data_IF_479937266233
#
_entry.id   IF_479937266233
#
_cell.length_a   1.000
_cell.length_b   1.000
_cell.length_c   1.000
_cell.angle_alpha   90.00
_cell.angle_beta   90.00
_cell.angle_gamma   90.00
#
_symmetry.space_group_name_H-M   'P 1'
#
loop_
_entity.id
_entity.type
_entity.pdbx_description
1 polymer ?
#
# COMPACT_ATOMS: atom_id res chain seq x y z
N UNK A 1 34.31 -27.86 24.33
CA UNK A 1 32.85 -28.13 24.56
C UNK A 1 32.29 -26.67 24.86
N UNK A 2 31.95 -25.90 23.96
CA UNK A 2 31.66 -24.62 24.43
C UNK A 2 30.32 -24.21 23.28
N UNK A 3 29.23 -24.45 23.51
CA UNK A 3 28.01 -24.65 22.89
C UNK A 3 27.62 -22.85 23.01
N UNK A 4 28.10 -21.93 21.86
CA UNK A 4 27.27 -20.80 21.76
C UNK A 4 25.74 -20.72 21.73
N UNK A 5 25.01 -20.61 22.35
CA UNK A 5 23.49 -20.31 22.09
C UNK A 5 23.15 -19.50 21.31
N UNK A 6 22.35 -19.39 20.33
CA UNK A 6 21.86 -18.38 19.60
C UNK A 6 20.40 -18.13 19.94
N UNK A 7 21.03 -16.35 20.76
CA UNK A 7 19.57 -16.03 21.60
C UNK A 7 19.52 -14.68 20.56
N UNK A 8 18.85 -14.69 19.41
CA UNK A 8 18.04 -13.72 18.99
C UNK A 8 17.42 -13.37 17.60
N UNK A 9 17.10 -14.47 17.05
CA UNK A 9 15.91 -15.17 15.82
C UNK A 9 14.60 -15.56 16.25
N UNK A 10 14.58 -15.65 17.45
CA UNK A 10 13.27 -15.82 17.79
C UNK A 10 11.83 -14.71 18.14
N UNK A 11 12.37 -13.60 18.60
CA UNK A 11 11.09 -12.90 18.49
C UNK A 11 10.96 -12.49 16.81
N UNK A 12 11.60 -12.07 15.77
CA UNK A 12 11.28 -11.31 14.54
C UNK A 12 9.88 -13.35 13.62
N UNK A 13 10.37 -14.13 14.19
CA UNK A 13 9.54 -15.00 13.59
C UNK A 13 8.00 -15.28 14.59
N UNK A 14 8.29 -14.86 15.80
CA UNK A 14 7.56 -14.95 16.48
C UNK A 14 6.16 -13.96 16.15
N UNK A 15 6.93 -12.74 16.07
CA UNK A 15 5.84 -11.49 15.67
C UNK A 15 5.51 -11.85 14.35
N UNK A 16 5.89 -12.59 13.42
CA UNK A 16 5.02 -12.83 11.89
C UNK A 16 4.53 -13.64 12.45
N UNK A 17 4.78 -15.35 12.97
CA UNK A 17 3.23 -16.21 13.74
C UNK A 17 2.07 -15.35 13.81
N UNK A 18 2.80 -14.25 14.90
CA UNK A 18 1.18 -13.52 15.21
C UNK A 18 0.57 -12.69 14.51
N UNK A 19 1.20 -12.02 13.55
CA UNK A 19 0.71 -11.46 12.20
C UNK A 19 -0.48 -11.91 11.31
N UNK A 20 0.25 -13.26 11.18
CA UNK A 20 -0.60 -14.71 10.55
C UNK A 20 -2.10 -14.75 11.09
N UNK A 21 -1.79 -15.30 12.39
CA UNK A 21 -3.19 -15.91 13.10
C UNK A 21 -3.64 -15.06 13.02
N UNK A 22 -3.45 -13.65 13.41
CA UNK A 22 -4.56 -12.24 13.33
C UNK A 22 -5.18 -12.08 12.30
N UNK A 23 -4.38 -12.27 11.30
CA UNK A 23 -4.65 -11.83 9.72
C UNK A 23 -5.79 -13.06 9.06
N UNK A 24 -5.78 -13.93 9.74
CA UNK A 24 -6.43 -15.30 9.51
C UNK A 24 -7.88 -15.26 10.16
N UNK A 25 -7.33 -14.81 11.28
CA UNK A 25 -8.50 -14.35 12.38
C UNK A 25 -9.69 -13.16 11.62
N UNK A 26 -9.09 -12.02 11.34
CA UNK A 26 -9.63 -10.94 10.20
C UNK A 26 -10.35 -11.62 9.01
N UNK A 27 -9.46 -12.06 8.22
CA UNK A 27 -10.22 -12.70 6.77
C UNK A 27 -11.80 -13.48 7.73
N UNK A 28 -11.38 -14.75 8.50
CA UNK A 28 -12.84 -15.16 9.09
C UNK A 28 -14.20 -14.72 9.65
N UNK A 29 -13.72 -13.82 10.24
CA UNK A 29 -14.63 -12.53 10.60
C UNK A 29 -14.78 -11.86 9.41
N UNK A 30 -14.75 -11.68 8.35
CA UNK A 30 -15.30 -11.15 7.88
C UNK A 30 -16.09 -12.07 6.52
N UNK A 31 -15.24 -13.26 6.29
CA UNK A 31 -15.85 -14.33 5.49
C UNK A 31 -17.38 -14.48 6.29
N UNK A 32 -17.36 -14.65 7.74
CA UNK A 32 -18.65 -14.77 8.78
C UNK A 32 -19.63 -13.68 8.05
N UNK A 33 -19.13 -12.40 8.44
CA UNK A 33 -19.89 -11.43 8.17
C UNK A 33 -20.53 -11.40 6.80
N UNK A 34 -19.75 -12.00 5.56
CA UNK A 34 -19.71 -11.81 3.92
C UNK A 34 -21.27 -12.80 3.78
N UNK A 35 -21.34 -14.00 4.72
CA UNK A 35 -22.39 -15.18 4.49
C UNK A 35 -24.18 -14.17 4.88
N UNK A 36 -23.57 -13.34 5.91
CA UNK A 36 -24.71 -12.71 6.64
C UNK A 36 -25.26 -11.64 6.12
N UNK A 37 -24.46 -10.78 5.33
CA UNK A 37 -24.51 -9.36 4.40
C UNK A 37 -24.92 -9.96 2.69
N UNK A 38 -24.65 -11.45 2.38
CA UNK A 38 -24.89 -11.44 0.92
C UNK A 38 -26.39 -11.64 0.44
N UNK A 39 -27.41 -12.07 1.25
CA UNK A 39 -28.72 -11.59 0.80
C UNK A 39 -29.53 -10.20 0.51
N UNK A 40 -28.72 -9.38 1.44
CA UNK A 40 -29.15 -7.49 1.30
C UNK A 40 -28.17 -6.83 0.39
N UNK A 41 -27.36 -7.37 -0.63
CA UNK A 41 -26.35 -7.00 -1.38
C UNK A 41 -27.48 -5.82 -1.96
N UNK A 42 -28.58 -5.77 -2.87
CA UNK A 42 -29.22 -5.35 -3.24
C UNK A 42 -29.85 -3.77 -2.36
N UNK A 43 -30.27 -4.21 -1.39
CA UNK A 43 -31.22 -3.31 -0.40
C UNK A 43 -30.33 -2.22 -0.05
N UNK A 44 -28.48 -2.82 0.05
CA UNK A 44 -27.79 -1.81 0.65
C UNK A 44 -27.20 -0.77 -0.22
N UNK A 45 -27.33 -1.76 -2.05
CA UNK A 45 -26.96 -0.75 -2.88
C UNK A 45 -28.14 0.03 -3.33
N UNK A 46 -29.70 -0.27 -2.83
CA UNK A 46 -30.50 0.93 -2.75
C UNK A 46 -30.40 1.54 -1.88
N UNK A 47 -29.88 2.04 -0.62
CA UNK A 47 -29.56 2.73 -0.02
C UNK A 47 -28.24 3.60 -0.55
N UNK A 48 -27.08 2.95 -0.70
CA UNK A 48 -25.95 3.64 -1.23
C UNK A 48 -25.62 4.63 -2.37
N UNK A 49 -27.00 3.79 -3.59
CA UNK A 49 -27.11 4.95 -4.56
C UNK A 49 -28.16 6.09 -4.32
N UNK A 50 -28.67 6.80 -2.98
CA UNK A 50 -28.95 7.81 -2.98
C UNK A 50 -29.09 8.82 -3.24
N UNK A 51 -27.38 9.21 -2.88
CA UNK A 51 -26.69 10.33 -3.35
C UNK A 51 -26.33 10.99 -4.93
N UNK A 52 -26.33 9.56 -5.75
CA UNK A 52 -25.88 10.11 -7.46
C UNK A 52 -27.47 10.03 -7.37
N UNK A 53 -28.35 9.34 -7.33
CA UNK A 53 -30.03 9.44 -7.94
C UNK A 53 -29.84 10.54 -7.65
N UNK A 54 -29.76 11.11 -6.43
CA UNK A 54 -30.28 12.54 -6.23
C UNK A 54 -30.04 13.74 -6.91
N UNK A 55 -28.55 13.37 -7.59
CA UNK A 55 -27.71 14.24 -8.07
C UNK A 55 -28.50 14.24 -9.61
N UNK A 56 -28.69 13.39 -10.25
CA UNK A 56 -28.91 13.00 -11.99
C UNK A 56 -30.11 14.12 -11.91
N UNK A 57 -30.57 14.35 -13.27
CA UNK A 57 -31.92 15.50 -13.58
C UNK A 57 -32.95 14.21 -14.04
N UNK A 58 -33.96 14.88 -13.83
CA UNK A 58 -35.44 14.15 -13.66
C UNK A 58 -35.77 13.56 -14.86
N UNK A 59 -35.34 11.84 -14.75
CA UNK A 59 -35.72 10.89 -15.96
C UNK A 59 -34.42 10.31 -16.21
N UNK A 60 -33.23 10.84 -15.81
CA UNK A 60 -32.28 10.06 -15.93
C UNK A 60 -32.32 8.87 -15.03
N UNK A 61 -31.44 7.55 -15.15
CA UNK A 61 -31.50 6.40 -14.81
C UNK A 61 -29.75 5.88 -14.22
N UNK A 62 -29.04 5.22 -13.62
CA UNK A 62 -27.97 4.64 -13.74
C UNK A 62 -28.03 3.23 -14.80
N UNK A 63 -26.93 2.93 -15.33
CA UNK A 63 -27.07 1.93 -16.34
C UNK A 63 -25.94 0.88 -15.71
N UNK A 64 -26.42 -0.13 -16.38
CA UNK A 64 -25.31 -1.47 -16.57
C UNK A 64 -24.59 -1.96 -18.00
N UNK A 65 -23.72 -1.11 -18.10
CA UNK A 65 -22.46 -1.04 -19.28
C UNK A 65 -21.91 -2.52 -19.75
N UNK A 66 -21.60 -3.50 -18.77
CA UNK A 66 -21.05 -4.58 -18.73
C UNK A 66 -22.13 -6.02 -18.19
N UNK A 67 -22.37 -6.58 -18.75
CA UNK A 67 -23.29 -7.81 -18.84
C UNK A 67 -23.55 -8.50 -17.26
N UNK A 68 -22.00 -8.79 -17.01
CA UNK A 68 -22.05 -9.01 -15.72
C UNK A 68 -21.92 -8.08 -14.43
N UNK A 69 -22.29 -6.73 -14.59
CA UNK A 69 -22.40 -5.87 -13.63
C UNK A 69 -23.72 -6.09 -12.29
N UNK A 70 -24.85 -6.49 -13.18
CA UNK A 70 -26.01 -6.41 -12.18
C UNK A 70 -26.29 -7.71 -11.18
N UNK A 71 -24.62 -8.41 -11.64
CA UNK A 71 -24.54 -9.64 -10.86
C UNK A 71 -23.50 -9.64 -9.91
N UNK A 72 -22.44 -8.42 -10.35
CA UNK A 72 -21.18 -8.65 -9.59
C UNK A 72 -21.15 -7.45 -8.55
N UNK A 73 -21.76 -6.34 -9.27
CA UNK A 73 -22.14 -4.85 -7.99
C UNK A 73 -22.78 -5.42 -6.71
N UNK A 74 -24.02 -6.24 -6.63
CA UNK A 74 -24.90 -6.13 -5.64
C UNK A 74 -23.61 -7.21 -4.64
N UNK A 75 -22.80 -8.38 -5.48
CA UNK A 75 -21.92 -9.47 -4.58
C UNK A 75 -20.22 -8.53 -3.62
N UNK A 76 -19.69 -7.67 -4.45
CA UNK A 76 -19.28 -7.01 -4.23
C UNK A 76 -19.16 -5.94 -3.45
N UNK A 77 -20.62 -5.55 -3.64
CA UNK A 77 -20.98 -4.16 -2.39
C UNK A 77 -21.23 -5.29 -1.29
N UNK A 78 -21.42 -6.61 -1.11
CA UNK A 78 -21.70 -7.33 0.62
C UNK A 78 -20.47 -8.10 0.83
N UNK A 79 -19.73 -7.85 -0.18
CA UNK A 79 -18.58 -8.31 0.58
C UNK A 79 -17.55 -7.32 1.23
N UNK A 80 -17.49 -5.89 0.74
CA UNK A 80 -17.60 -4.71 1.40
C UNK A 80 -18.09 -4.23 2.46
N UNK A 81 -19.63 -4.07 2.16
CA UNK A 81 -20.09 -4.29 3.59
C UNK A 81 -19.70 -5.25 5.33
N UNK A 82 -19.32 -6.32 4.47
CA UNK A 82 -19.11 -7.01 5.06
C UNK A 82 -17.99 -6.52 5.81
N UNK A 83 -16.52 -6.05 5.11
CA UNK A 83 -15.56 -5.91 5.66
C UNK A 83 -15.46 -4.36 6.76
N UNK A 84 -16.83 -3.69 6.51
CA UNK A 84 -17.03 -2.62 6.94
C UNK A 84 -17.86 -2.98 8.33
N UNK A 85 -18.53 -3.77 8.24
CA UNK A 85 -19.52 -4.44 9.61
C UNK A 85 -17.93 -4.99 10.36
N UNK A 86 -17.01 -6.11 9.77
CA UNK A 86 -16.08 -6.41 10.41
C UNK A 86 -14.98 -5.49 11.09
N UNK A 87 -14.78 -4.05 10.77
CA UNK A 87 -14.21 -2.96 11.37
C UNK A 87 -13.59 -3.00 12.64
N UNK A 88 -14.45 -2.70 13.85
CA UNK A 88 -14.57 -3.13 15.37
C UNK A 88 -13.16 -4.25 15.83
N UNK A 89 -13.61 -5.04 14.91
CA UNK A 89 -12.55 -6.39 15.45
C UNK A 89 -11.35 -6.24 14.49
N UNK A 90 -11.48 -5.90 12.96
CA UNK A 90 -10.13 -5.53 12.32
C UNK A 90 -9.54 -4.29 13.06
N UNK A 91 -9.85 -3.52 13.78
CA UNK A 91 -9.08 -2.21 14.62
C UNK A 91 -8.55 -3.13 15.56
N UNK A 92 -9.30 -3.75 16.62
CA UNK A 92 -9.03 -4.65 17.58
C UNK A 92 -7.60 -5.13 17.35
N UNK A 93 -8.07 -6.19 16.70
CA UNK A 93 -6.71 -6.80 15.78
C UNK A 93 -5.27 -6.07 15.24
N UNK A 94 -5.48 -5.16 14.72
CA UNK A 94 -4.78 -4.47 14.26
C UNK A 94 -4.28 -3.74 15.38
N UNK A 95 -4.53 -2.57 16.24
CA UNK A 95 -4.14 -2.49 17.46
C UNK A 95 -3.34 -2.82 18.58
N UNK A 96 -3.71 -4.22 18.58
CA UNK A 96 -3.36 -4.93 20.08
C UNK A 96 -2.17 -5.94 19.16
N UNK A 97 -1.99 -5.66 17.88
CA UNK A 97 -0.13 -6.05 17.31
C UNK A 97 0.36 -5.07 17.39
N UNK A 98 0.10 -3.90 16.85
CA UNK A 98 1.03 -2.47 16.54
C UNK A 98 1.51 -2.10 18.38
N UNK A 99 1.16 -2.27 19.35
CA UNK A 99 0.93 -1.70 20.42
C UNK A 99 1.63 -2.28 21.81
N UNK A 100 2.00 -3.50 21.55
CA UNK A 100 2.43 -4.38 22.95
C UNK A 100 3.05 -3.82 24.18
N UNK A 101 4.27 -3.32 23.67
CA UNK A 101 4.86 -2.27 23.92
C UNK A 101 4.16 -1.13 25.44
N UNK A 102 3.07 -0.87 25.04
CA UNK A 102 2.82 0.47 25.43
C UNK A 102 1.35 -0.25 26.74
N UNK A 103 0.85 -1.48 26.60
CA UNK A 103 -0.07 -2.10 27.18
C UNK A 103 0.14 -2.81 28.19
N UNK A 104 1.42 -2.88 28.47
CA UNK A 104 2.02 -3.45 29.64
C UNK A 104 1.33 -2.33 30.86
N UNK A 105 1.90 -1.25 30.80
CA UNK A 105 1.61 -0.40 32.21
C UNK A 105 0.40 0.66 31.92
N UNK A 106 -0.18 1.12 30.96
CA UNK A 106 -1.33 1.85 30.56
C UNK A 106 -2.84 1.42 29.79
N UNK A 107 -3.09 -0.01 30.38
CA UNK A 107 -3.96 -0.66 30.00
C UNK A 107 -5.24 0.15 30.00
N UNK A 108 -5.16 1.57 30.74
CA UNK A 108 -6.70 2.43 30.65
C UNK A 108 -6.64 3.10 30.00
N UNK A 109 -5.61 3.26 28.88
CA UNK A 109 -5.51 4.57 27.85
C UNK A 109 -5.58 3.77 26.46
N UNK A 110 -5.69 2.50 26.06
CA UNK A 110 -5.73 1.88 25.01
C UNK A 110 -7.17 1.45 25.06
N UNK A 111 -8.16 1.41 25.75
CA UNK A 111 -9.57 0.77 25.80
C UNK A 111 -10.33 2.11 24.99
N UNK A 112 -10.08 3.04 25.46
CA UNK A 112 -11.13 4.35 25.01
C UNK A 112 -10.28 4.98 23.93
N UNK A 113 -8.97 4.54 23.58
CA UNK A 113 -8.22 4.80 22.09
C UNK A 113 -8.90 4.13 21.17
N UNK A 114 -8.91 2.48 21.84
CA UNK A 114 -9.43 1.37 20.32
C UNK A 114 -10.85 1.99 19.75
N UNK A 115 -11.95 2.46 21.53
CA UNK A 115 -12.97 2.68 20.90
C UNK A 115 -13.63 3.88 20.09
N UNK A 116 -12.38 5.26 20.53
CA UNK A 116 -12.29 5.97 19.83
C UNK A 116 -12.07 5.82 18.13
N UNK A 117 -11.17 5.33 18.29
CA UNK A 117 -10.84 4.31 16.67
C UNK A 117 -11.94 4.44 16.07
N UNK A 118 -12.81 2.85 16.54
CA UNK A 118 -13.86 2.20 16.13
C UNK A 118 -14.76 3.51 15.75
N UNK A 119 -15.40 4.39 16.74
CA UNK A 119 -16.39 5.46 16.03
C UNK A 119 -15.94 6.41 15.44
N UNK A 120 -14.85 7.05 15.25
CA UNK A 120 -13.85 8.10 13.96
C UNK A 120 -14.17 7.22 12.84
N UNK A 121 -13.77 5.96 12.71
CA UNK A 121 -13.88 5.06 11.45
C UNK A 121 -15.60 5.13 11.30
N UNK A 122 -16.50 4.91 11.65
CA UNK A 122 -17.77 4.83 11.33
C UNK A 122 -18.02 6.26 11.06
N UNK A 123 -17.59 7.56 11.64
CA UNK A 123 -17.63 8.91 11.25
C UNK A 123 -17.08 8.94 10.02
N UNK A 124 -16.21 8.87 9.68
CA UNK A 124 -14.93 8.64 8.34
C UNK A 124 -16.03 8.21 6.79
N UNK A 125 -16.75 7.35 7.34
CA UNK A 125 -17.55 6.10 6.92
C UNK A 125 -18.73 7.17 6.35
N UNK A 126 -19.54 7.78 7.69
CA UNK A 126 -20.40 8.35 7.24
C UNK A 126 -20.27 9.68 6.75
N UNK A 127 -19.28 10.33 7.02
CA UNK A 127 -18.87 12.10 6.58
C UNK A 127 -18.56 11.48 4.91
N UNK A 128 -17.99 10.32 4.36
CA UNK A 128 -17.91 10.17 3.01
C UNK A 128 -19.37 10.41 2.71
N UNK A 129 -20.31 9.22 2.84
CA UNK A 129 -21.67 9.34 2.57
C UNK A 129 -22.56 10.51 2.72
N UNK A 130 -22.35 11.09 3.62
CA UNK A 130 -23.22 12.37 3.96
C UNK A 130 -22.49 13.62 3.49
N UNK A 131 -21.61 13.48 3.47
CA UNK A 131 -20.73 15.27 3.28
C UNK A 131 -20.23 15.16 2.06
N UNK A 132 -19.60 13.66 1.35
CA UNK A 132 -18.64 13.70 0.44
C UNK A 132 -19.17 13.17 -0.64
N UNK A 133 -19.92 12.12 -0.90
CA UNK A 133 -20.83 11.96 -2.24
C UNK A 133 -22.06 13.26 -2.57
N UNK A 134 -22.40 13.67 -1.73
CA UNK A 134 -23.64 14.80 -2.36
C UNK A 134 -22.91 16.23 -2.61
N UNK A 135 -21.68 15.86 -2.42
CA UNK A 135 -21.17 17.41 -2.87
C UNK A 135 -19.95 17.00 -4.33
N UNK A 136 -19.66 15.67 -4.50
CA UNK A 136 -18.85 15.01 -5.21
C UNK A 136 -19.86 14.72 -6.87
N UNK A 137 -20.69 14.62 -6.63
CA UNK A 137 -22.13 14.04 -7.42
C UNK A 137 -22.56 15.02 -8.62
N UNK A 138 -23.22 16.31 -7.44
CA UNK A 138 -23.86 17.35 -7.86
C UNK A 138 -22.58 18.10 -8.69
N UNK A 139 -21.49 18.19 -8.08
CA UNK A 139 -20.16 18.66 -8.71
C UNK A 139 -19.81 18.36 -10.49
N UNK A 140 -19.69 16.57 -10.66
CA UNK A 140 -19.74 16.10 -11.89
C UNK A 140 -20.61 16.05 -12.59
N UNK A 141 -22.16 16.27 -12.42
CA UNK A 141 -22.86 16.53 -13.33
C UNK A 141 -23.25 18.28 -13.53
N UNK A 142 -22.54 18.82 -13.01
CA UNK A 142 -22.82 20.08 -13.20
C UNK A 142 -21.36 20.90 -13.87
N UNK A 143 -20.26 20.24 -14.34
CA UNK A 143 -19.45 20.52 -15.08
C UNK A 143 -19.53 19.76 -16.18
N UNK A 144 -20.62 19.19 -16.64
CA UNK A 144 -21.32 18.20 -18.25
C UNK A 144 -22.14 19.64 -19.00
N UNK A 145 -21.40 19.47 -19.96
CA UNK A 145 -22.29 20.14 -21.25
C UNK A 145 -23.60 20.00 -21.27
N UNK A 146 -24.38 20.94 -21.68
CA UNK A 146 -25.71 20.63 -21.73
C UNK A 146 -26.26 19.95 -22.66
N UNK A 147 -25.51 19.49 -23.79
CA UNK A 147 -25.89 18.77 -24.92
C UNK A 147 -25.30 16.85 -24.90
N UNK A 148 -25.48 16.84 -23.29
CA UNK A 148 -24.51 15.60 -23.02
C UNK A 148 -25.59 14.53 -21.82
N UNK A 149 -26.23 13.92 -22.12
CA UNK A 149 -26.61 13.19 -21.22
C UNK A 149 -26.15 12.30 -20.00
N UNK A 150 -25.57 12.56 -18.36
CA UNK A 150 -25.30 11.70 -17.96
C UNK A 150 -25.93 10.59 -17.13
N UNK A 151 -25.13 9.33 -17.50
CA UNK A 151 -25.88 7.77 -17.14
C UNK A 151 -24.56 7.43 -16.51
N UNK A 152 -24.57 7.15 -15.17
CA UNK A 152 -23.37 6.81 -14.41
C UNK A 152 -23.92 4.98 -14.63
N UNK A 153 -22.74 4.22 -14.65
CA UNK A 153 -22.32 2.74 -14.45
C UNK A 153 -22.89 2.49 -12.86
N UNK A 154 -23.44 1.70 -12.53
CA UNK A 154 -24.03 0.81 -10.77
C UNK A 154 -22.45 0.28 -10.98
N UNK A 155 -21.16 -0.35 -11.46
CA UNK A 155 -20.08 -0.80 -10.66
C UNK A 155 -19.12 0.49 -10.61
N UNK A 156 -19.06 1.12 -12.13
CA UNK A 156 -18.13 2.36 -11.76
C UNK A 156 -18.41 3.25 -10.42
N UNK A 157 -20.13 3.29 -10.35
CA UNK A 157 -20.57 4.55 -8.91
C UNK A 157 -20.22 3.69 -7.75
N UNK A 158 -20.39 2.07 -8.22
CA UNK A 158 -19.87 1.41 -6.54
C UNK A 158 -18.32 1.56 -6.12
N UNK A 159 -17.43 1.39 -7.24
CA UNK A 159 -16.14 1.51 -7.15
C UNK A 159 -15.73 2.84 -6.30
N UNK A 160 -16.07 4.50 -6.93
CA UNK A 160 -15.95 5.24 -6.04
C UNK A 160 -16.53 5.58 -4.86
N UNK A 161 -17.26 5.11 -4.71
CA UNK A 161 -17.73 5.47 -3.03
C UNK A 161 -17.17 4.41 -2.54
N UNK A 162 -16.81 3.01 -2.61
CA UNK A 162 -16.03 2.24 -1.70
C UNK A 162 -14.91 2.96 -1.88
N UNK A 163 -14.28 3.35 -2.82
CA UNK A 163 -12.48 3.78 -2.56
C UNK A 163 -13.22 5.14 -1.51
N UNK A 164 -13.78 5.54 -1.73
CA UNK A 164 -14.00 6.72 -0.75
C UNK A 164 -14.48 6.78 0.83
N UNK A 165 -14.97 5.44 1.01
CA UNK A 165 -15.86 4.84 2.56
C UNK A 165 -13.81 4.26 2.75
N UNK A 166 -13.65 3.78 2.19
CA UNK A 166 -11.94 3.31 2.36
C UNK A 166 -10.85 4.62 2.72
N UNK A 167 -10.79 5.24 1.84
CA UNK A 167 -9.84 6.53 2.13
C UNK A 167 -10.52 7.12 3.28
N UNK A 168 -11.84 7.75 3.70
CA UNK A 168 -12.26 8.27 4.48
C UNK A 168 -12.44 7.72 6.02
N UNK A 169 -12.67 6.71 6.15
CA UNK A 169 -13.06 5.34 7.13
C UNK A 169 -11.13 5.53 8.24
N UNK A 170 -10.29 5.17 6.84
CA UNK A 170 -8.38 5.02 6.62
C UNK A 170 -8.39 6.54 7.08
N UNK A 171 -8.12 7.69 6.70
CA UNK A 171 -8.05 9.18 6.89
C UNK A 171 -8.65 9.55 8.44
N UNK A 172 -9.55 9.23 8.88
CA UNK A 172 -10.26 9.16 10.38
C UNK A 172 -9.39 8.91 11.41
N UNK A 173 -8.57 7.58 10.70
CA UNK A 173 -8.17 6.89 12.16
C UNK A 173 -6.44 7.57 11.91
N UNK A 174 -6.35 8.38 11.01
CA UNK A 174 -4.91 9.45 11.37
C UNK A 174 -4.64 9.85 12.25
N UNK A 175 -5.61 10.53 12.76
CA UNK A 175 -5.39 11.43 14.50
C UNK A 175 -5.05 10.23 15.77
N UNK A 176 -5.74 9.07 15.49
CA UNK A 176 -5.47 8.36 16.57
C UNK A 176 -4.33 7.39 15.97
N UNK A 177 -3.93 7.45 15.11
CA UNK A 177 -2.47 6.51 14.92
C UNK A 177 -1.31 8.01 15.08
N UNK A 178 -1.66 9.26 14.86
CA UNK A 178 -0.64 10.29 15.22
C UNK A 178 -0.21 10.59 17.43
N UNK A 179 -1.70 10.53 17.34
CA UNK A 179 -1.23 10.27 18.72
C UNK A 179 -0.52 8.71 19.91
N UNK A 180 -0.99 7.93 19.14
CA UNK A 180 -0.62 6.48 19.37
C UNK A 180 1.25 6.42 18.87
N UNK A 181 1.54 7.14 18.28
CA UNK A 181 3.32 7.83 17.43
C UNK A 181 3.92 8.05 18.47
N UNK A 182 2.80 9.43 19.11
CA UNK A 182 3.38 10.05 20.51
C UNK A 182 3.75 9.70 21.62
N UNK A 183 2.50 8.87 21.80
CA UNK A 183 2.24 8.31 23.02
C UNK A 183 3.38 6.62 23.32
N UNK A 184 3.87 6.27 21.47
CA UNK A 184 5.29 4.96 21.95
C UNK A 184 6.36 5.72 21.74
N UNK A 185 6.46 7.14 22.24
CA UNK A 185 7.73 7.71 22.00
C UNK A 185 8.47 7.86 20.36
N UNK A 186 7.61 7.15 19.82
CA UNK A 186 8.39 7.08 18.42
C UNK A 186 8.37 8.34 18.01
N UNK A 187 7.92 9.26 18.39
CA UNK A 187 8.06 10.95 17.53
C UNK A 187 7.79 11.74 18.27
N UNK A 188 7.74 12.90 18.42
CA UNK A 188 7.61 13.76 19.09
C UNK A 188 6.43 15.16 18.35
N UNK A 189 5.68 15.86 18.78
CA UNK A 189 4.61 16.37 18.18
C UNK A 189 5.34 17.44 17.09
N UNK A 190 6.59 18.17 17.53
CA UNK A 190 7.43 18.88 17.10
C UNK A 190 8.21 18.35 15.58
N UNK A 191 8.69 17.23 15.74
CA UNK A 191 8.70 16.41 14.40
C UNK A 191 7.72 16.04 13.54
N UNK A 192 6.68 16.03 14.10
CA UNK A 192 5.28 15.83 13.20
C UNK A 192 4.97 17.11 12.35
N UNK A 193 4.87 17.99 13.25
CA UNK A 193 4.73 19.34 12.59
C UNK A 193 5.74 20.16 11.98
N UNK A 194 6.93 19.62 11.55
CA UNK A 194 7.25 19.91 10.55
C UNK A 194 7.21 19.11 9.43
N UNK A 195 6.92 17.74 9.49
CA UNK A 195 6.29 17.24 8.11
C UNK A 195 5.11 17.38 7.65
N UNK A 196 4.61 18.63 8.28
CA UNK A 196 3.21 19.25 7.60
C UNK A 196 3.40 19.26 6.06
N UNK A 197 4.28 19.49 5.38
CA UNK A 197 3.91 19.49 3.82
C UNK A 197 4.26 18.46 3.47
N UNK A 198 4.42 16.94 3.76
CA UNK A 198 4.33 15.37 3.24
C UNK A 198 3.15 15.11 3.15
N UNK A 199 2.66 15.55 4.45
CA UNK A 199 1.17 14.88 4.99
C UNK A 199 0.18 16.01 3.93
N UNK A 200 0.42 17.01 3.80
CA UNK A 200 -0.54 17.53 2.61
C UNK A 200 -0.47 16.95 0.90
N UNK A 201 0.65 17.10 0.86
CA UNK A 201 1.16 16.03 -0.56
C UNK A 201 0.44 14.81 -0.61
N UNK A 202 0.45 13.97 0.81
CA UNK A 202 -0.38 12.24 0.42
C UNK A 202 -1.72 12.84 0.70
N UNK A 203 -2.32 13.81 1.24
CA UNK A 203 -3.59 13.93 1.07
C UNK A 203 -3.87 14.27 -0.84
N UNK A 204 -3.27 15.19 -0.92
CA UNK A 204 -3.67 15.41 -2.60
C UNK A 204 -3.30 14.49 -3.09
N UNK A 205 -2.59 13.28 -3.20
CA UNK A 205 -2.35 11.82 -4.00
C UNK A 205 -3.27 11.18 -3.65
N UNK A 206 -3.87 10.80 -1.94
CA UNK A 206 -4.83 10.41 -1.99
C UNK A 206 -6.04 10.63 -2.88
N UNK A 207 -6.19 11.83 -2.91
CA UNK A 207 -7.50 12.68 -3.48
C UNK A 207 -7.31 12.52 -4.92
N UNK A 208 -5.96 12.45 -6.12
CA UNK A 208 -6.14 12.28 -6.89
C UNK A 208 -5.73 10.70 -7.82
N UNK A 209 -6.19 9.81 -6.40
CA UNK A 209 -6.52 8.49 -6.41
C UNK A 209 -7.93 7.73 -6.37
N UNK A 210 -8.73 9.21 -5.59
CA UNK A 210 -10.34 8.97 -5.15
C UNK A 210 -10.94 9.27 -6.42
N UNK A 211 -10.86 10.57 -6.58
CA UNK A 211 -11.24 11.40 -7.50
C UNK A 211 -10.36 11.47 -9.16
N UNK A 212 -10.99 11.15 -10.25
CA UNK A 212 -10.66 11.50 -11.91
C UNK A 212 -9.60 12.95 -11.92
N UNK A 213 -8.75 12.93 -12.42
CA UNK A 213 -7.86 14.48 -12.19
C UNK A 213 -8.24 15.78 -12.61
N UNK A 214 -9.31 16.03 -11.57
CA UNK A 214 -9.80 17.47 -11.42
C UNK A 214 -9.44 18.17 -10.07
N UNK A 215 -9.17 19.07 -10.36
CA UNK A 215 -8.38 20.25 -9.14
C UNK A 215 -8.95 20.48 -8.37
N UNK A 216 -10.73 20.38 -8.32
CA UNK A 216 -11.37 20.89 -7.49
C UNK A 216 -12.12 19.97 -6.43
N UNK A 217 -12.30 18.80 -6.81
CA UNK A 217 -12.88 17.72 -6.39
C UNK A 217 -11.88 16.86 -5.31
N UNK A 218 -10.54 17.08 -6.00
CA UNK A 218 -9.20 16.65 -5.30
C UNK A 218 -8.83 17.71 -4.04
N UNK A 219 -8.88 18.88 -4.49
CA UNK A 219 -8.54 19.79 -3.25
C UNK A 219 -9.73 19.71 -2.14
N UNK A 220 -11.21 19.39 -2.56
CA UNK A 220 -12.04 19.36 -1.66
C UNK A 220 -12.01 17.97 -0.73
N UNK A 221 -11.80 17.04 -1.14
CA UNK A 221 -11.24 15.60 -0.58
C UNK A 221 -10.10 16.15 0.59
N UNK A 222 -8.60 16.36 -0.28
CA UNK A 222 -7.32 16.82 0.42
C UNK A 222 -7.23 17.68 1.42
N UNK A 223 -8.72 18.48 1.51
CA UNK A 223 -8.68 19.48 2.67
C UNK A 223 -9.14 18.72 4.56
N UNK A 224 -10.16 18.04 4.15
CA UNK A 224 -10.35 17.26 5.61
C UNK A 224 -9.65 16.39 5.65
N UNK A 225 -8.60 15.82 4.96
CA UNK A 225 -7.66 14.61 5.14
C UNK A 225 -6.29 15.24 6.21
N UNK A 226 -6.12 16.81 5.87
CA UNK A 226 -5.57 17.43 6.37
C UNK A 226 -6.00 17.96 7.66
N UNK A 227 -6.63 18.01 7.78
CA UNK A 227 -7.71 18.60 9.15
C UNK A 227 -7.50 17.77 9.92
N UNK A 228 -7.85 16.37 9.59
CA UNK A 228 -7.96 15.38 10.66
C UNK A 228 -6.62 15.50 11.35
N UNK A 229 -5.38 15.51 10.19
CA UNK A 229 -3.75 14.98 11.28
C UNK A 229 -4.08 16.44 11.69
N UNK A 230 -3.72 17.49 11.63
CA UNK A 230 -4.17 18.95 12.81
C UNK A 230 -4.96 18.70 14.05
N UNK A 231 -5.74 18.03 13.70
CA UNK A 231 -6.53 17.54 15.09
C UNK A 231 -5.80 16.72 15.58
N UNK A 232 -5.67 15.50 14.90
CA UNK A 232 -4.69 14.67 15.32
C UNK A 232 -3.32 14.94 16.31
N UNK A 233 -2.71 16.28 16.06
CA UNK A 233 -1.37 16.96 16.17
C UNK A 233 -1.73 17.45 17.39
N UNK A 234 -2.61 18.36 17.30
CA UNK A 234 -3.30 19.66 18.83
C UNK A 234 -4.01 18.48 19.68
N UNK A 235 -4.55 17.19 19.66
CA UNK A 235 -4.66 16.32 20.37
C UNK A 235 -3.82 15.53 21.42
N UNK A 236 -2.67 15.10 20.54
CA UNK A 236 -1.56 14.88 21.44
C UNK A 236 -0.55 15.66 21.89
N UNK A 237 -0.69 17.10 21.85
CA UNK A 237 0.32 18.20 22.03
C UNK A 237 -0.56 17.92 23.81
N UNK A 238 -1.57 18.19 23.56
CA UNK A 238 -2.78 18.49 25.02
C UNK A 238 -2.33 17.08 26.27
N UNK A 239 -1.84 15.97 25.20
CA UNK A 239 -1.91 14.96 26.05
C UNK A 239 -0.32 14.99 26.46
N UNK A 240 0.08 15.22 26.22
CA UNK A 240 1.80 15.24 26.13
C UNK A 240 1.77 16.10 27.52
N UNK A 241 1.70 17.75 27.39
CA UNK A 241 1.31 18.72 27.85
C UNK A 241 0.65 18.34 29.53
N UNK A 242 -0.43 17.55 29.71
CA UNK A 242 -1.23 17.03 31.24
C UNK A 242 -0.37 15.97 31.31
N UNK A 243 0.32 15.27 31.01
CA UNK A 243 1.57 14.14 31.53
C UNK A 243 2.83 15.03 32.10
N UNK A 244 3.42 15.90 31.27
CA UNK A 244 4.43 16.38 32.06
C UNK A 244 3.81 16.79 33.21
N UNK A 245 2.88 17.85 33.40
CA UNK A 245 2.05 18.27 34.60
C UNK A 245 2.07 17.18 35.81
N UNK A 246 1.68 15.93 35.37
CA UNK A 246 1.25 14.87 36.19
C UNK A 246 2.78 14.38 36.66
N UNK A 247 3.62 13.95 36.14
CA UNK A 247 5.29 13.80 36.10
C UNK A 247 5.89 14.47 37.38
N UNK A 248 5.86 16.32 36.62
CA UNK A 248 6.05 17.00 37.89
C UNK A 248 5.61 17.12 39.03
N UNK A 249 4.10 17.11 39.31
CA UNK A 249 3.41 17.07 40.54
C UNK A 249 3.82 15.52 41.43
N UNK A 250 4.17 14.61 40.58
CA UNK A 250 4.46 13.40 41.30
C UNK A 250 5.60 13.20 41.76
N UNK A 251 6.74 13.75 41.27
CA UNK A 251 8.36 14.22 41.29
C UNK A 251 8.09 15.29 42.61
N UNK A 252 7.42 16.31 42.52
CA UNK A 252 7.35 17.56 43.35
C UNK A 252 7.00 17.34 44.93
N UNK A 253 6.18 15.74 45.25
CA UNK A 253 5.60 14.81 46.03
C UNK A 253 6.92 14.63 46.95
N UNK A 254 7.20 13.62 45.49
CA UNK A 254 8.35 12.36 46.24
C UNK A 254 9.57 13.58 46.55
N UNK A 255 9.73 14.41 45.93
CA UNK A 255 10.75 15.64 46.59
C UNK A 255 10.28 16.65 48.26
N UNK A 256 9.44 16.57 47.95
CA UNK A 256 8.42 17.05 49.37
C UNK A 256 8.71 15.69 50.98
N UNK A 257 8.49 14.49 50.38
CA UNK A 257 8.75 13.68 51.12
C UNK A 257 9.99 13.44 51.38
N UNK A 258 10.73 13.49 50.83
CA UNK A 258 12.61 13.04 50.89
C UNK A 258 12.56 15.02 51.92
N UNK A 259 12.47 15.93 51.62
CA UNK A 259 13.01 16.87 52.35
C UNK A 259 11.68 16.85 53.80
N UNK A 260 10.64 16.35 53.51
CA UNK A 260 9.61 15.82 54.66
C UNK A 260 10.86 14.96 56.03
N UNK A 261 11.33 13.92 55.30
CA UNK A 261 12.03 13.12 56.36
C UNK A 261 13.23 13.58 56.60
N UNK A 262 13.83 14.59 56.27
CA UNK A 262 15.16 15.41 56.86
C UNK A 262 14.93 16.20 57.87
N UNK A 263 13.81 16.70 57.82
CA UNK A 263 13.29 17.56 59.26
C UNK A 263 13.09 16.87 60.39
N UNK A 264 12.65 15.70 60.32
CA UNK A 264 12.58 14.97 62.06
C UNK A 264 13.41 14.56 62.53
N UNK A 265 15.03 14.22 62.03
CA UNK A 265 16.44 13.77 62.97
C UNK A 265 16.94 15.10 63.67
N UNK A 266 16.50 16.13 64.04
CA UNK A 266 17.07 17.05 64.63
C UNK A 266 16.67 17.57 65.79
N UNK A 267 16.60 16.79 66.77
CA UNK A 267 16.43 17.24 68.06
C UNK A 267 16.72 15.68 69.04
N UNK A 268 18.50 15.94 69.40
CA UNK A 268 19.07 14.87 71.02
C UNK A 268 20.27 15.41 70.66
N UNK A 269 21.42 15.59 71.69
CA UNK A 269 22.50 14.71 72.20
C UNK A 269 23.99 14.99 71.89
N UNK A 270 24.62 15.48 72.64
CA UNK A 270 25.65 16.21 72.39
C UNK A 270 26.73 15.20 72.87
N UNK A 271 28.33 15.32 72.10
CA UNK A 271 29.25 14.83 72.42
C UNK A 271 29.85 13.54 72.50
N UNK A 272 31.38 13.46 71.38
CA UNK A 272 32.24 12.96 71.95
C UNK A 272 33.58 13.92 70.77
N UNK A 273 34.74 13.89 71.28
CA UNK A 273 35.75 14.07 70.30
C UNK A 273 36.99 13.01 69.85
N UNK A 274 37.11 13.34 68.67
CA UNK A 274 38.12 11.98 68.55
C UNK A 274 39.36 12.75 67.22
N UNK A 275 40.50 12.45 67.07
CA UNK A 275 41.42 12.84 65.99
C UNK A 275 41.89 12.00 65.21
N UNK A 276 42.83 12.54 64.22
CA UNK A 276 43.69 11.98 63.04
C UNK A 276 42.95 10.80 62.30
N UNK A 277 43.47 10.67 60.95
CA UNK A 277 44.85 11.05 60.29
C UNK A 277 44.51 11.07 58.64
N UNK A 278 45.71 11.73 58.01
CA UNK A 278 46.01 12.14 56.57
C UNK A 278 46.31 11.27 56.20
N UNK A 279 46.15 10.98 54.60
CA UNK A 279 46.49 10.73 53.31
C UNK A 279 47.37 9.20 52.88
N UNK A 280 47.42 8.69 51.81
CA UNK A 280 47.43 9.14 50.66
C UNK A 280 47.15 8.21 49.48
N UNK A 281 46.72 8.76 48.50
CA UNK A 281 46.73 8.23 47.04
C UNK A 281 46.33 7.01 46.34
N UNK A 282 45.44 7.30 45.75
CA UNK A 282 45.97 6.11 44.33
C UNK A 282 45.11 7.05 43.05
N UNK A 283 45.74 7.47 41.66
CA UNK A 283 45.22 7.99 41.16
C UNK A 283 45.41 6.70 40.07
N UNK A 284 43.81 6.52 38.97
CA UNK A 284 44.13 5.77 37.80
C UNK A 284 42.60 5.95 37.43
N UNK A 285 42.82 5.94 36.17
CA UNK A 285 41.45 6.61 34.89
C UNK A 285 40.02 6.99 35.68
N UNK A 286 39.98 8.45 35.44
CA UNK A 286 38.72 8.84 34.73
C UNK A 286 39.23 8.90 32.89
N UNK A 287 37.67 9.43 32.72
CA UNK A 287 37.36 9.13 30.94
C UNK A 287 37.54 7.69 30.19
N UNK A 288 36.44 7.18 30.36
CA UNK A 288 36.03 6.42 28.91
C UNK A 288 35.09 7.77 28.62
N UNK A 289 35.62 8.28 27.05
CA UNK A 289 34.21 9.35 27.10
C UNK A 289 33.40 8.52 25.82
N UNK A 290 32.32 9.48 25.96
CA UNK A 290 30.86 9.57 25.02
C UNK A 290 31.83 8.88 23.25
N UNK A 291 31.25 8.26 22.92
CA UNK A 291 31.89 7.93 21.10
C UNK A 291 30.77 9.36 21.03
N UNK A 292 31.26 10.31 20.67
CA UNK A 292 31.05 11.70 20.15
C UNK A 292 31.07 11.66 18.18
N UNK A 293 29.91 11.73 17.89
CA UNK A 293 30.03 11.69 16.44
C UNK A 293 30.64 12.94 15.71
N UNK A 294 31.70 12.74 15.07
CA UNK A 294 32.46 13.55 14.82
C UNK A 294 32.02 13.67 13.19
N UNK A 295 31.64 14.43 12.05
CA UNK A 295 31.50 14.30 10.88
C UNK A 295 32.96 14.20 10.10
N UNK A 296 33.04 13.67 9.32
CA UNK A 296 34.06 13.34 8.12
C UNK A 296 34.58 14.80 8.34
N UNK A 297 35.59 14.98 8.02
CA UNK A 297 36.33 15.93 7.56
C UNK A 297 36.05 15.96 5.75
N UNK A 298 36.45 17.32 5.09
CA UNK A 298 36.65 17.50 3.81
C UNK A 298 37.27 16.00 2.90
N UNK A 299 38.34 15.85 3.69
CA UNK A 299 39.43 14.89 2.86
C UNK A 299 39.39 13.73 3.07
N UNK A 300 38.91 13.48 5.04
CA UNK A 300 38.10 12.00 4.80
C UNK A 300 37.12 11.70 4.63
N UNK A 301 36.28 12.10 3.68
CA UNK A 301 35.05 12.12 2.97
C UNK A 301 35.51 12.05 1.78
N UNK A 302 36.18 12.38 1.14
CA UNK A 302 37.15 12.31 0.21
C UNK A 302 37.78 11.01 -0.24
N UNK A 303 37.99 10.08 0.51
CA UNK A 303 39.13 8.85 0.67
C UNK A 303 38.58 7.92 1.10
N UNK A 304 37.27 8.28 1.87
CA UNK A 304 36.09 7.08 1.49
C UNK A 304 35.29 7.21 0.63
N UNK A 305 35.07 7.90 -0.39
CA UNK A 305 34.64 7.48 -1.53
C UNK A 305 35.46 7.43 -3.09
N UNK A 306 36.64 7.58 -2.67
CA UNK A 306 37.94 6.57 -3.41
C UNK A 306 38.13 5.28 -2.85
N UNK A 307 37.52 4.86 -1.82
CA UNK A 307 37.34 3.57 -1.36
C UNK A 307 36.76 2.75 -1.94
N UNK A 308 35.25 3.52 -1.66
CA UNK A 308 33.94 2.68 -2.11
C UNK A 308 33.74 2.69 -3.92
N UNK A 309 34.42 3.75 -4.37
CA UNK A 309 34.57 3.82 -5.96
C UNK A 309 35.61 2.44 -6.04
N UNK A 310 36.67 2.46 -5.40
CA UNK A 310 37.68 1.19 -5.95
C UNK A 310 37.06 -0.50 -5.30
N UNK A 311 36.46 -0.58 -3.99
CA UNK A 311 35.68 -1.08 -4.42
C UNK A 311 34.47 -2.12 -4.96
N UNK A 312 33.90 -1.08 -5.85
CA UNK A 312 32.61 -1.43 -7.01
C UNK A 312 33.82 -1.64 -7.82
N UNK A 313 34.54 -1.03 -8.63
CA UNK A 313 35.08 -1.44 -9.72
C UNK A 313 35.78 -2.87 -9.43
N UNK A 314 36.26 -3.26 -8.11
CA UNK A 314 36.71 -4.36 -8.03
C UNK A 314 35.93 -5.62 -8.15
N UNK A 315 34.21 -4.86 -7.82
CA UNK A 315 32.91 -5.96 -8.70
C UNK A 315 33.02 -6.23 -9.61
N UNK A 316 32.59 -5.06 -10.44
CA UNK A 316 32.72 -5.24 -11.87
C UNK A 316 33.56 -5.80 -12.52
N UNK A 317 34.62 -5.89 -12.37
CA UNK A 317 36.11 -6.45 -12.86
C UNK A 317 35.87 -8.02 -12.72
N UNK A 318 35.10 -8.48 -11.62
CA UNK A 318 34.99 -9.81 -11.16
C UNK A 318 34.05 -10.63 -12.51
N UNK A 319 33.06 -9.70 -13.01
CA UNK A 319 32.01 -10.28 -13.87
C UNK A 319 32.31 -10.93 -15.33
N UNK A 320 33.96 -9.83 -15.72
CA UNK A 320 34.11 -10.60 -17.39
C UNK A 320 34.51 -11.96 -17.48
N UNK A 321 34.75 -12.76 -16.52
CA UNK A 321 35.36 -14.05 -17.14
C UNK A 321 34.40 -15.52 -17.06
N UNK A 322 32.81 -15.52 -16.82
CA UNK A 322 31.74 -15.95 -16.90
C UNK A 322 31.10 -15.82 -18.15
N UNK A 323 31.53 -15.22 -18.72
CA UNK A 323 30.35 -14.79 -20.00
C UNK A 323 31.57 -15.64 -21.05
N UNK A 324 32.41 -15.19 -21.41
CA UNK A 324 34.08 -16.18 -21.96
C UNK A 324 33.65 -17.60 -21.75
N UNK A 325 33.65 -18.15 -20.66
CA UNK A 325 33.25 -19.71 -20.24
C UNK A 325 31.57 -20.19 -20.65
N UNK A 326 31.00 -19.55 -21.03
CA UNK A 326 29.02 -19.55 -21.38
C UNK A 326 29.39 -19.47 -22.98
N UNK A 327 30.36 -19.21 -23.43
CA UNK A 327 30.45 -18.70 -24.76
C UNK A 327 31.09 -19.64 -25.86
N UNK A 328 32.59 -20.39 -25.40
CA UNK A 328 33.02 -21.88 -25.59
C UNK A 328 32.60 -23.08 -25.49
N UNK A 329 31.21 -23.44 -24.28
CA UNK A 329 30.55 -24.19 -24.10
C UNK A 329 29.23 -24.21 -25.12
N UNK A 330 28.95 -23.02 -26.26
CA UNK A 330 28.15 -22.77 -27.07
C UNK A 330 28.47 -23.79 -28.19
N UNK A 331 29.83 -24.05 -28.55
CA UNK A 331 30.15 -24.00 -30.23
C UNK A 331 30.69 -25.48 -30.13
N UNK A 332 30.19 -26.36 -29.43
CA UNK A 332 30.73 -27.91 -29.06
C UNK A 332 29.93 -28.98 -29.90
N UNK A 333 28.36 -28.15 -29.68
CA UNK A 333 26.92 -29.48 -30.13
C UNK A 333 26.67 -29.08 -31.37
N UNK A 334 27.37 -28.90 -32.04
CA UNK A 334 27.19 -28.63 -33.46
C UNK A 334 27.31 -29.91 -34.60
N UNK A 335 26.92 -30.90 -34.13
CA UNK A 335 27.63 -32.03 -35.63
C UNK A 335 26.08 -33.23 -35.51
N UNK A 336 25.55 -33.63 -36.05
CA UNK A 336 24.50 -34.69 -36.85
C UNK A 336 25.20 -35.84 -36.66
N UNK A 337 23.94 -37.27 -37.29
CA UNK A 337 23.11 -37.17 -37.54
C UNK A 337 22.04 -38.08 -36.98
N UNK A 338 20.91 -38.16 -37.95
CA UNK A 338 19.24 -38.79 -37.94
C UNK A 338 19.21 -40.14 -37.48
N UNK A 339 17.72 -40.24 -36.51
CA UNK A 339 17.07 -41.48 -36.44
C UNK A 339 15.61 -40.83 -35.45
N UNK A 340 14.72 -40.93 -35.43
CA UNK A 340 13.44 -42.07 -36.73
C UNK A 340 11.81 -42.45 -36.11
N UNK A 341 11.38 -42.44 -36.59
CA UNK A 341 9.74 -43.55 -36.10
C UNK A 341 8.79 -42.50 -35.53
N UNK A 342 7.45 -42.16 -36.42
CA UNK A 342 5.97 -42.42 -36.25
C UNK A 342 5.72 -42.23 -34.41
N UNK A 343 4.62 -41.68 -34.27
CA UNK A 343 2.82 -41.75 -34.12
C UNK A 343 2.61 -41.66 -32.17
N UNK A 344 1.88 -40.55 -32.50
CA UNK A 344 0.49 -40.87 -31.95
C UNK A 344 0.26 -40.65 -30.47
N UNK A 345 -1.01 -39.74 -30.34
CA UNK A 345 -1.88 -39.67 -29.15
C UNK A 345 -1.34 -39.08 -28.01
N UNK A 346 -2.76 -38.10 -27.16
CA UNK A 346 -3.19 -37.28 -26.28
C UNK A 346 -2.79 -37.88 -24.88
N UNK A 347 -2.32 -37.15 -24.06
CA UNK A 347 -2.86 -36.57 -22.88
C UNK A 347 -2.85 -35.69 -21.79
N UNK A 348 -3.11 -34.33 -21.36
CA UNK A 348 -3.36 -33.60 -20.44
C UNK A 348 -2.36 -33.00 -19.62
N UNK A 349 -2.44 -31.97 -19.21
CA UNK A 349 -1.63 -31.30 -18.16
C UNK A 349 -0.51 -30.72 -18.40
N UNK A 350 0.52 -29.53 -18.64
CA UNK A 350 0.43 -28.58 -17.71
C UNK A 350 -0.26 -26.92 -17.49
N UNK A 351 -0.82 -26.48 -16.83
CA UNK A 351 -1.27 -25.15 -16.86
C UNK A 351 -0.71 -24.26 -15.71
N UNK A 352 0.26 -23.67 -15.68
CA UNK A 352 0.75 -22.67 -14.80
C UNK A 352 2.15 -21.99 -15.56
N UNK A 353 1.91 -20.52 -15.05
CA UNK A 353 2.79 -19.15 -15.83
C UNK A 353 3.22 -19.25 -16.95
N UNK A 354 2.69 -18.07 -17.40
CA UNK A 354 2.98 -16.69 -17.97
C UNK A 354 2.46 -15.76 -17.92
N UNK A 355 2.87 -13.97 -18.05
CA UNK A 355 2.56 -13.06 -17.42
C UNK A 355 1.81 -12.64 -18.46
N UNK A 356 0.31 -11.38 -17.73
CA UNK A 356 -0.58 -10.90 -18.87
C UNK A 356 -0.08 -9.63 -19.34
N UNK A 357 0.67 -10.16 -20.47
CA UNK A 357 1.26 -8.95 -21.53
C UNK A 357 0.17 -9.39 -22.72
N UNK A 358 -1.44 -8.72 -22.26
CA UNK A 358 -2.31 -8.92 -23.71
C UNK A 358 -2.27 -8.33 -25.09
N UNK A 359 -2.02 -8.51 -25.83
CA UNK A 359 -1.56 -8.75 -27.20
C UNK A 359 -1.98 -7.52 -28.24
N UNK A 360 -1.66 -6.84 -28.19
CA UNK A 360 -1.64 -5.95 -29.83
C UNK A 360 -0.79 -6.72 -31.16
N UNK A 361 -0.03 -7.35 -30.71
CA UNK A 361 0.50 -8.01 -32.10
C UNK A 361 -0.65 -9.67 -32.46
N UNK A 362 -0.78 -9.88 -31.36
CA UNK A 362 -2.27 -10.94 -31.84
C UNK A 362 -3.17 -10.80 -32.43
N UNK A 363 -3.71 -9.48 -32.39
CA UNK A 363 -4.96 -8.90 -32.55
C UNK A 363 -3.97 -8.51 -34.28
N UNK A 364 -3.34 -7.77 -34.94
CA UNK A 364 -2.82 -7.57 -36.13
C UNK A 364 -2.60 -9.33 -36.54
N UNK A 365 -2.09 -9.98 -36.00
CA UNK A 365 -1.82 -11.23 -36.66
C UNK A 365 -2.84 -12.29 -36.95
N UNK A 366 -3.61 -11.93 -36.64
CA UNK A 366 -4.94 -12.39 -36.24
C UNK A 366 -5.77 -11.86 -37.34
N UNK A 367 -5.88 -10.93 -37.85
CA UNK A 367 -6.51 -10.06 -39.16
C UNK A 367 -5.28 -10.45 -40.75
N UNK A 368 -4.27 -10.14 -40.25
CA UNK A 368 -3.50 -11.54 -41.71
C UNK A 368 -3.66 -12.39 -41.95
N UNK A 369 -3.46 -13.46 -41.07
CA UNK A 369 -4.53 -14.18 -40.88
C UNK A 369 -6.16 -14.44 -41.79
N UNK A 370 -6.64 -13.38 -40.80
CA UNK A 370 -7.77 -13.74 -41.94
C UNK A 370 -8.44 -12.89 -43.39
N UNK A 371 -7.01 -11.85 -43.31
CA UNK A 371 -7.06 -11.43 -45.16
C UNK A 371 -6.36 -12.68 -45.81
N UNK A 372 -5.67 -13.47 -45.36
CA UNK A 372 -5.00 -14.63 -46.44
C UNK A 372 -5.97 -15.54 -46.80
N UNK A 373 -6.91 -15.97 -45.24
CA UNK A 373 -8.13 -16.36 -45.70
C UNK A 373 -9.29 -15.77 -46.87
N UNK A 374 -9.40 -14.75 -46.91
CA UNK A 374 -10.33 -13.63 -47.66
C UNK A 374 -9.57 -14.02 -49.07
N UNK A 375 -8.66 -13.87 -49.34
CA UNK A 375 -7.79 -14.14 -50.67
C UNK A 375 -7.88 -15.47 -51.39
N UNK A 376 -7.93 -16.74 -50.35
CA UNK A 376 -7.75 -17.62 -51.19
C UNK A 376 -9.33 -18.03 -51.05
N UNK A 377 -10.38 -17.25 -50.74
CA UNK A 377 -11.44 -17.38 -51.31
C UNK A 377 -11.67 -16.61 -52.48
N UNK A 378 -11.19 -15.51 -52.46
CA UNK A 378 -11.12 -14.80 -53.55
C UNK A 378 -11.00 -14.72 -55.14
N UNK A 379 -9.20 -15.50 -54.88
CA UNK A 379 -9.20 -16.38 -55.91
C UNK A 379 -10.11 -17.68 -56.84
N UNK A 380 -10.36 -18.10 -55.87
CA UNK A 380 -11.85 -19.04 -56.55
C UNK A 380 -12.73 -18.19 -57.05
N UNK A 381 -13.34 -17.00 -57.04
CA UNK A 381 -13.54 -16.06 -57.37
C UNK A 381 -13.46 -15.32 -58.92
N UNK A 382 -12.16 -15.43 -59.10
CA UNK A 382 -11.69 -14.62 -60.43
C UNK A 382 -11.10 -13.22 -59.86
N UNK A 383 -11.44 -12.92 -58.71
CA UNK A 383 -10.98 -11.64 -58.49
C UNK A 383 -9.65 -11.44 -57.74
N UNK A 384 -9.10 -11.20 -58.90
CA UNK A 384 -7.85 -11.30 -58.49
C UNK A 384 -7.08 -9.84 -58.37
N UNK A 385 -7.65 -9.10 -58.94
CA UNK A 385 -7.51 -7.54 -58.70
C UNK A 385 -7.59 -7.17 -57.20
N UNK A 386 -8.84 -7.31 -56.70
CA UNK A 386 -8.98 -7.75 -54.84
C UNK A 386 -8.38 -8.03 -54.15
N UNK A 387 -7.87 -9.57 -54.80
CA UNK A 387 -6.67 -10.68 -53.67
C UNK A 387 -5.24 -10.05 -53.92
N UNK A 388 -4.84 -9.06 -54.78
CA UNK A 388 -3.75 -8.61 -54.81
C UNK A 388 -3.69 -7.10 -54.10
N UNK A 389 -4.72 -6.88 -53.32
CA UNK A 389 -4.72 -5.43 -52.82
C UNK A 389 -4.25 -5.91 -51.45
N UNK A 390 -5.24 -6.74 -50.67
CA UNK A 390 -5.17 -7.89 -49.78
C UNK A 390 -3.74 -8.40 -49.62
N UNK A 391 -3.36 -8.45 -50.50
CA UNK A 391 -2.02 -9.76 -50.02
C UNK A 391 -0.69 -8.18 -50.02
N UNK A 392 -1.11 -6.99 -50.67
CA UNK A 392 -0.12 -6.04 -50.28
C UNK A 392 -0.73 -5.24 -49.03
N UNK A 393 -1.48 -5.60 -48.58
CA UNK A 393 -2.08 -4.88 -46.77
C UNK A 393 -0.94 -6.04 -45.52
N UNK A 394 -1.47 -7.07 -46.12
CA UNK A 394 -0.81 -8.31 -45.69
C UNK A 394 0.84 -8.29 -45.72
N UNK A 395 1.30 -7.73 -46.58
CA UNK A 395 3.17 -7.55 -46.80
C UNK A 395 3.11 -6.66 -45.56
N UNK A 396 2.44 -5.21 -45.61
CA UNK A 396 2.79 -4.09 -44.75
C UNK A 396 2.40 -4.69 -43.02
N UNK A 397 1.85 -5.48 -42.51
CA UNK A 397 1.30 -6.21 -41.48
C UNK A 397 1.65 -7.10 -40.57
N UNK A 398 1.51 -7.86 -41.79
CA UNK A 398 2.14 -9.40 -41.07
C UNK A 398 3.52 -9.86 -40.63
N UNK A 399 3.70 -10.67 -39.96
CA UNK A 399 4.78 -11.23 -39.43
C UNK A 399 5.92 -12.06 -40.47
N UNK A 400 6.75 -12.50 -40.24
CA UNK A 400 7.56 -13.02 -41.47
C UNK A 400 7.37 -14.11 -42.32
N UNK A 401 6.42 -14.86 -41.81
CA UNK A 401 5.98 -15.81 -42.36
C UNK A 401 4.45 -15.60 -43.34
N UNK A 402 3.65 -14.98 -42.60
CA UNK A 402 2.90 -14.32 -43.41
C UNK A 402 3.04 -13.44 -44.65
N UNK A 403 4.34 -12.80 -44.60
CA UNK A 403 4.66 -11.95 -45.51
C UNK A 403 5.55 -13.06 -46.73
N UNK A 404 6.01 -13.80 -46.14
CA UNK A 404 6.32 -14.82 -47.06
C UNK A 404 5.38 -15.76 -48.07
N UNK A 405 4.12 -16.69 -46.92
CA UNK A 405 3.27 -16.61 -48.14
C UNK A 405 2.53 -16.01 -48.79
N UNK A 406 2.65 -14.42 -48.65
CA UNK A 406 1.91 -13.40 -49.03
C UNK A 406 2.54 -13.09 -50.30
N UNK A 407 4.43 -13.02 -50.57
CA UNK A 407 4.50 -13.27 -51.75
C UNK A 407 4.60 -14.03 -52.69
N UNK A 408 4.08 -15.64 -52.11
CA UNK A 408 4.68 -16.59 -53.01
C UNK A 408 2.86 -16.37 -53.70
N UNK A 409 2.20 -16.53 -53.02
CA UNK A 409 0.71 -15.96 -53.82
C UNK A 409 0.43 -15.19 -54.82
N UNK A 410 1.26 -13.81 -54.52
CA UNK A 410 1.38 -12.46 -55.74
C UNK A 410 1.99 -12.72 -56.68
N UNK A 411 3.09 -13.93 -56.53
CA UNK A 411 4.33 -14.42 -57.43
C UNK A 411 3.25 -15.87 -58.09
N UNK A 412 2.63 -16.24 -57.92
CA UNK A 412 1.54 -16.99 -58.50
C UNK A 412 0.19 -16.56 -59.29
N UNK A 413 0.15 -15.08 -59.22
CA UNK A 413 -1.03 -14.16 -59.94
C UNK A 413 -0.35 -13.44 -60.37
N UNK A 414 0.88 -13.27 -61.06
CA UNK A 414 1.52 -13.24 -62.00
C UNK A 414 2.08 -13.55 -63.55
N UNK A 415 2.18 -14.85 -63.14
CA UNK A 415 2.26 -15.60 -64.20
C UNK A 415 1.12 -16.19 -64.99
#
# INVERSE_FOLDING_TARGET
>A
MSDQTPLSEQPFISHLIELRDRLIRMVVAVLALLVVFFPFGNDIFHVLAQPVMNALPEGNSMVATKVLSPFLTPLKLAFFAAVFGAMPYLLYQAWSFVAPGLYQHEKRLALPLLLSSIVLFYLGAAFAYFAVLPVLFPFLVGVTPEDVEVMPDIADYLDIAVRLFFAFGLAFEVPIATILLVLAKATTPERLAEKRPYVIVGAFVIGMLLTPPDVLSQTMLAFPMWLLFEVGLLVSRMLVAGREVDDEDASAGVSAAAAGAGAAAAAGGADAAATTAAAPASAGMAAAAEAEFEPLDEQQMDEELDRIEAEFDALDGAGGNDAQAAADLAADHAKAPEEGTKSSVEDSADMLDEEETFPARSAIEAMADRKLEQVAALRNTGADDEARRLLYEVLSEGNETQVRVARNILEQLDD
#
